data_IF_614116812951
#
_entry.id   IF_614116812951
#
_cell.length_a   1.000
_cell.length_b   1.000
_cell.length_c   1.000
_cell.angle_alpha   90.00
_cell.angle_beta   90.00
_cell.angle_gamma   90.00
#
_symmetry.space_group_name_H-M   'P 1'
#
loop_
_entity.id
_entity.type
_entity.pdbx_description
1 polymer ?
#
# COMPACT_ATOMS: atom_id res chain seq x y z
N UNK A 1 16.00 8.11 -6.51
CA UNK A 1 15.96 9.16 -6.10
C UNK A 1 14.94 9.10 -5.10
N UNK A 2 15.36 8.91 -3.60
CA UNK A 2 13.71 9.17 -2.64
C UNK A 2 12.45 10.17 -2.83
N UNK A 3 11.63 9.62 -2.99
CA UNK A 3 10.20 10.54 -3.20
C UNK A 3 8.98 10.21 -1.65
N UNK A 4 8.75 10.81 -1.04
CA UNK A 4 7.94 10.47 0.28
C UNK A 4 6.53 10.35 -0.41
N UNK A 5 5.45 9.78 0.24
CA UNK A 5 4.30 9.38 0.12
C UNK A 5 3.14 10.38 0.37
N UNK A 6 3.60 11.72 0.00
CA UNK A 6 2.90 12.84 0.59
C UNK A 6 1.38 13.25 -0.30
N UNK A 7 1.48 12.76 -1.26
CA UNK A 7 0.08 13.23 -2.17
C UNK A 7 -0.75 12.58 -1.50
N UNK A 8 -1.80 13.22 -0.57
CA UNK A 8 -3.07 12.78 -0.85
C UNK A 8 -3.65 13.08 -2.10
N UNK A 9 -4.59 11.83 -2.25
CA UNK A 9 -5.64 12.01 -3.70
C UNK A 9 -7.08 12.09 -3.26
N UNK A 10 -7.39 13.80 -4.06
CA UNK A 10 -8.84 14.53 -3.66
C UNK A 10 -9.93 13.35 -3.92
N UNK A 11 -9.55 12.13 -4.73
CA UNK A 11 -10.66 11.29 -4.78
C UNK A 11 -10.05 9.32 -5.07
N UNK A 12 -10.74 8.97 -3.78
CA UNK A 12 -10.64 7.60 -3.76
C UNK A 12 -11.87 6.72 -4.35
N UNK A 13 -11.77 5.29 -4.48
CA UNK A 13 -12.55 4.32 -5.01
C UNK A 13 -13.97 4.50 -3.47
N UNK A 14 -13.55 4.69 -2.58
CA UNK A 14 -13.53 4.61 -1.23
C UNK A 14 -15.31 6.15 -1.10
N UNK A 15 -14.86 6.75 -1.75
CA UNK A 15 -16.04 8.19 -2.02
C UNK A 15 -16.99 7.38 -3.13
N UNK A 16 -16.81 6.66 -3.78
CA UNK A 16 -18.09 5.79 -4.65
C UNK A 16 -18.79 5.45 -3.59
N UNK A 17 -18.89 5.02 -2.30
CA UNK A 17 -19.39 3.59 -1.74
C UNK A 17 -19.99 4.63 -1.10
N UNK A 18 -21.97 3.72 -0.72
CA UNK A 18 -22.42 4.20 -0.29
C UNK A 18 -22.58 4.15 1.45
N UNK A 19 -23.04 4.69 2.13
CA UNK A 19 -23.17 5.01 3.80
C UNK A 19 -22.77 3.42 4.11
N UNK A 20 -24.01 2.94 4.31
CA UNK A 20 -23.68 1.34 4.22
C UNK A 20 -22.32 0.28 4.30
N UNK A 21 -21.60 0.71 3.36
CA UNK A 21 -20.37 0.70 2.52
C UNK A 21 -19.46 1.06 3.42
N UNK A 22 -19.21 2.08 3.18
CA UNK A 22 -18.68 2.51 4.09
C UNK A 22 -18.28 2.98 5.85
N UNK A 23 -19.36 2.60 5.97
CA UNK A 23 -19.03 2.39 7.45
C UNK A 23 -18.44 0.94 7.79
N UNK A 24 -19.14 0.11 7.05
CA UNK A 24 -18.28 -1.31 6.69
C UNK A 24 -17.32 -1.55 7.09
N UNK A 25 -16.53 -0.54 5.65
CA UNK A 25 -15.03 -0.57 5.29
C UNK A 25 -14.35 0.48 6.34
N UNK A 26 -15.00 1.13 7.46
CA UNK A 26 -14.18 1.89 8.54
C UNK A 26 -14.07 0.68 9.51
N UNK A 27 -14.68 0.20 9.85
CA UNK A 27 -14.75 -0.90 10.84
C UNK A 27 -14.26 -2.20 9.79
N UNK A 28 -13.44 -1.93 9.41
CA UNK A 28 -12.73 -3.01 8.31
C UNK A 28 -11.50 -3.53 9.07
N UNK A 29 -11.03 -4.80 9.05
CA UNK A 29 -9.67 -5.40 9.92
C UNK A 29 -8.42 -4.43 8.94
N UNK A 30 -8.85 -4.50 7.61
CA UNK A 30 -8.19 -3.08 6.35
C UNK A 30 -7.67 -1.92 6.47
N UNK A 31 -9.15 -1.20 7.21
CA UNK A 31 -8.90 -0.36 7.48
C UNK A 31 -8.12 0.26 8.89
N UNK A 32 -8.28 -0.74 9.98
CA UNK A 32 -7.73 -0.70 11.01
C UNK A 32 -6.39 -0.41 10.53
N UNK A 33 -5.85 -2.12 10.05
CA UNK A 33 -4.33 -1.88 9.18
C UNK A 33 -3.90 -0.90 8.94
N UNK A 34 -4.70 0.12 8.28
CA UNK A 34 -3.85 1.27 7.42
C UNK A 34 -3.60 1.98 8.29
N UNK A 35 -5.07 2.23 9.53
CA UNK A 35 -4.65 2.99 10.51
C UNK A 35 -3.63 3.27 11.55
N UNK A 36 -3.26 2.06 11.45
CA UNK A 36 -2.30 1.60 12.95
C UNK A 36 -0.74 1.61 12.34
N UNK A 37 -0.81 0.88 11.27
CA UNK A 37 0.51 0.85 10.24
C UNK A 37 0.86 1.75 9.58
N UNK A 38 -0.05 1.54 8.02
CA UNK A 38 0.41 2.14 6.89
C UNK A 38 0.83 3.67 6.98
N UNK A 39 -0.30 4.50 8.44
CA UNK A 39 -0.45 6.04 8.65
C UNK A 39 0.79 6.40 9.19
N UNK A 40 1.63 5.19 9.97
CA UNK A 40 2.50 5.98 10.41
C UNK A 40 4.17 5.26 10.60
N UNK A 41 3.98 4.48 9.25
CA UNK A 41 5.30 4.53 8.80
C UNK A 41 6.04 6.11 8.63
N UNK A 42 7.05 5.32 9.36
CA UNK A 42 8.11 7.17 8.69
C UNK A 42 9.10 6.76 7.95
N UNK A 43 8.61 7.16 6.60
CA UNK A 43 9.12 7.12 5.26
C UNK A 43 10.53 7.60 5.10
N UNK A 44 10.82 8.55 6.29
CA UNK A 44 12.53 8.77 5.98
C UNK A 44 13.35 8.08 6.80
N UNK A 45 13.24 6.93 7.41
CA UNK A 45 13.57 5.93 7.46
C UNK A 45 14.34 4.67 6.30
N UNK A 46 13.45 5.00 5.61
CA UNK A 46 13.89 4.24 4.52
C UNK A 46 14.97 5.14 3.39
N UNK A 47 15.22 6.26 3.57
CA UNK A 47 15.90 7.54 2.50
C UNK A 47 16.86 6.83 2.00
N UNK A 48 18.17 6.32 3.00
CA UNK A 48 19.21 5.81 2.31
C UNK A 48 19.43 4.37 1.92
N UNK A 49 18.14 3.93 1.53
CA UNK A 49 17.93 2.55 0.45
C UNK A 49 17.88 2.77 -0.48
N UNK A 50 17.57 4.12 -1.03
CA UNK A 50 16.90 4.65 -2.11
C UNK A 50 18.44 5.44 -3.16
N UNK A 51 18.48 5.42 -4.46
CA UNK A 51 19.83 5.90 -5.24
C UNK A 51 19.76 7.52 -5.25
N UNK A 52 20.51 7.72 -5.13
CA UNK A 52 21.22 9.74 -5.28
C UNK A 52 21.03 9.59 -6.41
N UNK A 53 21.30 8.94 -7.50
CA UNK A 53 20.64 9.31 -8.69
C UNK A 53 19.37 8.51 -9.66
N UNK A 54 19.22 9.27 -10.55
CA UNK A 54 17.78 9.08 -10.89
C UNK A 54 17.84 7.48 -11.62
N UNK A 55 17.03 7.13 -11.46
CA UNK A 55 16.74 5.37 -10.89
C UNK A 55 15.40 4.92 -11.48
N UNK A 56 15.05 4.09 -11.59
CA UNK A 56 13.13 3.70 -11.90
C UNK A 56 12.46 4.48 -10.80
N UNK A 57 11.26 4.19 -11.30
CA UNK A 57 10.29 4.79 -10.42
C UNK A 57 9.69 4.53 -9.28
N UNK A 58 10.37 5.01 -7.89
CA UNK A 58 9.93 4.81 -6.44
C UNK A 58 8.45 4.45 -6.66
N UNK A 59 8.68 2.91 -5.31
CA UNK A 59 7.42 2.60 -4.85
C UNK A 59 7.68 3.16 -3.22
N UNK A 60 6.42 3.59 -2.38
CA UNK A 60 6.32 4.25 -1.52
C UNK A 60 6.59 2.79 -0.37
N UNK A 61 7.97 3.75 0.56
CA UNK A 61 8.29 2.69 1.12
C UNK A 61 7.73 1.71 2.11
N UNK A 62 6.52 2.61 3.13
CA UNK A 62 5.65 2.50 3.51
C UNK A 62 4.59 1.57 3.33
N UNK A 63 4.12 1.92 1.44
CA UNK A 63 3.28 0.14 0.67
C UNK A 63 4.25 -0.45 0.72
N UNK A 64 5.24 -0.98 0.80
CA UNK A 64 6.53 -1.88 0.51
C UNK A 64 6.58 -3.07 1.94
N UNK A 65 6.43 -2.20 2.81
CA UNK A 65 6.72 -2.41 4.67
C UNK A 65 5.44 -3.49 5.00
N UNK A 66 4.19 -2.36 4.68
CA UNK A 66 3.20 -2.95 4.85
C UNK A 66 2.50 -3.71 4.07
N UNK A 67 2.91 -4.14 2.84
CA UNK A 67 2.60 -5.42 1.91
C UNK A 67 3.04 -6.68 2.66
N UNK A 68 4.80 -6.18 2.91
CA UNK A 68 5.46 -7.85 3.59
C UNK A 68 4.80 -8.20 5.05
N UNK A 69 4.82 -6.83 5.84
CA UNK A 69 3.87 -7.27 6.91
C UNK A 69 2.47 -8.31 6.80
N UNK A 70 1.51 -7.11 6.14
CA UNK A 70 0.31 -8.33 5.29
C UNK A 70 0.31 -9.45 4.76
N UNK A 71 0.93 -9.87 4.00
CA UNK A 71 1.50 -10.97 3.74
C UNK A 71 2.14 -11.80 5.08
N UNK A 72 2.58 -11.54 5.82
CA UNK A 72 3.39 -12.56 6.93
C UNK A 72 2.19 -12.57 8.07
N UNK A 73 1.15 -11.65 8.08
CA UNK A 73 -0.07 -12.01 9.30
C UNK A 73 -1.01 -13.06 7.89
N UNK A 74 -0.90 -13.07 6.84
CA UNK A 74 -2.09 -14.00 6.42
C UNK A 74 -1.77 -14.88 6.20
N UNK A 75 -0.47 -15.34 6.14
CA UNK A 75 0.08 -16.56 5.59
C UNK A 75 0.23 -16.85 4.52
N UNK A 76 0.53 -15.89 3.36
CA UNK A 76 0.28 -15.88 2.48
C UNK A 76 1.68 -15.87 1.37
N UNK A 77 1.71 -16.59 0.12
CA UNK A 77 2.34 -16.54 -0.89
C UNK A 77 2.82 -15.12 -1.46
N UNK A 78 3.53 -14.64 -1.88
CA UNK A 78 4.19 -13.82 -3.17
C UNK A 78 3.45 -13.62 -4.10
N UNK A 79 2.94 -14.73 -4.69
CA UNK A 79 1.66 -14.33 -5.71
C UNK A 79 0.30 -14.16 -5.53
N UNK A 80 0.24 -15.04 -4.39
CA UNK A 80 -1.49 -14.04 -3.41
C UNK A 80 -1.57 -12.67 -3.26
N UNK A 81 0.16 -12.43 -2.78
CA UNK A 81 0.20 -10.80 -2.23
C UNK A 81 0.21 -10.15 -3.32
N UNK A 82 0.68 -10.34 -4.48
CA UNK A 82 0.21 -9.35 -5.66
C UNK A 82 -1.37 -9.68 -6.05
N UNK A 83 -1.87 -10.83 -6.60
CA UNK A 83 -3.04 -11.04 -6.83
C UNK A 83 -3.76 -10.05 -6.00
N UNK A 84 -3.73 -9.99 -4.74
CA UNK A 84 -4.71 -9.58 -3.36
C UNK A 84 -4.38 -8.19 -3.86
N UNK A 85 -3.03 -7.50 -4.08
CA UNK A 85 -3.22 -5.67 -4.83
C UNK A 85 -3.71 -5.19 -5.62
N UNK A 86 -3.82 -6.46 -6.27
CA UNK A 86 -4.62 -6.14 -7.85
C UNK A 86 -6.20 -5.90 -7.69
N UNK A 87 -6.52 -6.95 -7.38
CA UNK A 87 -8.11 -7.74 -7.22
C UNK A 87 -9.00 -6.92 -6.27
N UNK A 88 -8.18 -6.97 -5.17
CA UNK A 88 -9.07 -7.25 -3.60
C UNK A 88 -8.68 -5.90 -3.01
N UNK A 89 -10.23 -5.10 -2.84
CA UNK A 89 -10.38 -4.00 -2.18
C UNK A 89 -9.93 -3.81 -0.85
N UNK A 90 -9.88 -4.90 0.26
CA UNK A 90 -9.49 -5.14 1.07
C UNK A 90 -7.62 -4.91 1.42
N UNK A 91 -7.23 -5.12 0.22
CA UNK A 91 -5.51 -5.04 0.26
C UNK A 91 -5.46 -3.91 0.18
N UNK A 92 -6.28 -3.25 -1.13
CA UNK A 92 -5.90 -1.51 -1.27
C UNK A 92 -6.05 -0.76 -0.73
N UNK A 93 -7.38 -0.93 0.56
CA UNK A 93 -7.68 -0.25 1.80
C UNK A 93 -6.49 -0.32 2.96
N UNK A 94 -6.42 -1.41 3.11
CA UNK A 94 -5.13 -1.34 4.34
C UNK A 94 -3.17 -1.04 3.89
N UNK A 95 -3.39 -1.29 2.25
CA UNK A 95 -2.49 -0.26 1.57
C UNK A 95 -2.25 1.22 1.26
N UNK A 96 -3.45 1.92 1.54
CA UNK A 96 -3.63 2.93 1.38
C UNK A 96 -3.98 3.42 -0.53
N UNK A 97 -4.00 2.71 -1.26
CA UNK A 97 -4.46 2.56 -2.47
C UNK A 97 -5.82 3.08 -2.94
N UNK A 98 -5.41 4.31 -3.57
CA UNK A 98 -6.91 5.35 -3.64
C UNK A 98 -8.06 4.95 -5.41
N UNK A 99 -6.79 3.84 -6.16
CA UNK A 99 -7.37 3.41 -7.14
C UNK A 99 -7.49 2.52 -7.34
N UNK A 100 -8.38 1.42 -8.06
CA UNK A 100 -8.71 0.13 -8.16
C UNK A 100 -8.02 -0.14 -9.11
N UNK A 101 -7.52 0.22 -9.93
CA UNK A 101 -6.46 0.65 -10.86
C UNK A 101 -4.78 0.35 -10.40
N UNK A 102 -4.78 0.44 -9.49
CA UNK A 102 -3.31 0.84 -8.82
C UNK A 102 -2.62 -0.24 -8.17
N UNK A 103 -1.75 -0.24 -9.19
CA UNK A 103 -0.21 -1.52 -9.05
C UNK A 103 0.79 -1.03 -8.44
N UNK A 104 1.07 -0.91 -7.62
CA UNK A 104 1.78 0.08 -6.75
C UNK A 104 3.57 -0.39 -6.90
N UNK A 105 3.12 -2.00 -7.16
CA UNK A 105 4.57 -2.55 -7.21
C UNK A 105 4.65 -4.11 -7.86
N UNK A 106 5.91 -5.03 -8.35
CA UNK A 106 5.68 -5.68 -8.88
C UNK A 106 6.36 -6.90 -7.80
N UNK A 107 6.84 -8.25 -8.30
CA UNK A 107 7.65 -9.23 -8.10
C UNK A 107 9.18 -8.64 -7.49
N UNK A 108 9.97 -8.43 -9.02
CA UNK A 108 10.69 -7.52 -8.77
C UNK A 108 11.34 -6.62 -8.15
N UNK A 109 10.03 -5.49 -7.76
CA UNK A 109 10.36 -4.38 -7.12
C UNK A 109 10.95 -5.00 -5.40
N UNK A 110 10.40 -5.97 -4.94
CA UNK A 110 10.59 -7.22 -4.21
C UNK A 110 11.62 -8.18 -3.31
N UNK A 111 12.45 -7.84 -4.70
CA UNK A 111 13.12 -8.65 -4.75
C UNK A 111 14.96 -8.13 -5.38
N UNK A 112 14.95 -7.06 -6.36
CA UNK A 112 15.53 -6.09 -7.02
C UNK A 112 15.88 -5.41 -6.73
N UNK A 113 16.54 -4.80 -5.73
CA UNK A 113 16.92 -3.53 -4.83
C UNK A 113 18.53 -3.48 -5.22
#
# INVERSE_FOLDING_TARGET
MFKSNNQQEIFSFEDELNQKQGDLLNSSKGKWFYHILFSNINELDFRDLYSQKASRPNVPGNVLVCALILKELKGISYDELIEGVVFDLHFKTALGLSWIGDIPFSRATLFNF
#
